data_IF_946645672260
#
_entry.id   IF_946645672260
#
_cell.length_a   1.000
_cell.length_b   1.000
_cell.length_c   1.000
_cell.angle_alpha   90.00
_cell.angle_beta   90.00
_cell.angle_gamma   90.00
#
_symmetry.space_group_name_H-M   'P 1'
#
loop_
_entity.id
_entity.type
_entity.pdbx_description
1 polymer ?
#
# COMPACT_ATOMS: atom_id res chain seq x y z
N UNK A 1 -10.07 -4.76 -9.51
CA UNK A 1 -8.53 -4.50 -8.86
C UNK A 1 -8.01 -2.67 -9.14
N UNK A 2 -9.09 -2.62 -9.91
CA UNK A 2 -8.65 -0.67 -9.69
C UNK A 2 -8.48 -0.35 -8.41
N UNK A 3 -9.51 -0.76 -7.78
CA UNK A 3 -9.99 0.25 -6.57
C UNK A 3 -8.40 -0.22 -5.49
N UNK A 4 -7.97 -0.93 -5.62
CA UNK A 4 -6.68 -1.29 -4.70
C UNK A 4 -5.03 -0.40 -5.67
N UNK A 5 -5.46 -0.08 -6.51
CA UNK A 5 -4.04 0.32 -7.36
C UNK A 5 -3.66 1.69 -6.31
N UNK A 6 -2.32 1.74 -6.33
CA UNK A 6 -1.52 2.83 -5.85
C UNK A 6 -0.90 4.12 -7.21
N UNK A 7 -1.46 5.18 -6.96
CA UNK A 7 -0.53 6.00 -7.91
C UNK A 7 0.49 6.60 -6.97
N UNK A 8 0.74 6.41 -5.83
CA UNK A 8 1.53 7.98 -5.27
C UNK A 8 2.19 6.31 -4.42
N UNK A 9 3.91 5.90 -4.13
CA UNK A 9 4.12 5.10 -2.83
C UNK A 9 5.57 6.67 -2.17
N UNK A 10 5.92 6.16 -1.33
CA UNK A 10 6.77 6.97 -0.50
C UNK A 10 8.21 5.86 -0.53
N UNK A 11 9.44 6.60 -0.84
CA UNK A 11 10.11 6.22 -1.00
C UNK A 11 11.68 6.94 -0.10
N UNK A 12 12.16 6.31 1.16
CA UNK A 12 13.63 6.90 2.17
C UNK A 12 14.53 7.24 0.90
N UNK A 13 14.94 8.87 1.11
CA UNK A 13 15.79 9.34 0.69
C UNK A 13 16.70 10.41 1.56
N UNK A 14 18.09 9.72 1.69
CA UNK A 14 18.96 10.71 2.68
C UNK A 14 19.33 12.08 1.71
N UNK A 15 18.70 12.81 2.76
CA UNK A 15 19.09 14.38 2.54
C UNK A 15 20.14 15.25 3.14
N UNK A 16 21.32 16.02 3.67
CA UNK A 16 21.30 16.72 4.50
C UNK A 16 21.97 15.68 5.77
N UNK A 17 21.98 14.39 5.66
CA UNK A 17 22.54 13.71 6.83
C UNK A 17 21.51 12.97 7.79
N UNK A 18 19.88 12.84 7.05
CA UNK A 18 18.82 12.54 7.54
C UNK A 18 18.28 11.45 6.75
N UNK A 19 17.05 10.83 6.77
CA UNK A 19 16.40 9.83 5.88
C UNK A 19 15.23 10.61 6.29
N UNK A 20 14.68 11.11 4.48
CA UNK A 20 13.32 11.55 4.58
C UNK A 20 12.44 10.54 3.70
N UNK A 21 11.26 10.94 4.07
CA UNK A 21 10.51 10.02 3.28
C UNK A 21 9.78 10.83 1.94
N UNK A 22 10.13 10.90 0.65
CA UNK A 22 9.99 11.55 -0.88
C UNK A 22 8.73 10.68 -1.16
N UNK A 23 7.68 11.41 -1.58
CA UNK A 23 6.23 11.16 -2.20
C UNK A 23 7.08 10.56 -3.80
N UNK A 24 7.04 9.72 -4.40
CA UNK A 24 7.14 9.40 -6.06
C UNK A 24 5.72 8.54 -6.21
N UNK A 25 5.27 9.47 -7.85
CA UNK A 25 4.51 8.93 -8.88
C UNK A 25 4.90 7.23 -9.16
N UNK A 26 4.19 6.50 -9.24
CA UNK A 26 4.33 4.92 -9.14
C UNK A 26 3.62 4.66 -10.51
N UNK A 27 4.12 3.83 -11.51
CA UNK A 27 3.31 3.29 -13.07
C UNK A 27 2.14 2.13 -12.78
N UNK A 28 1.23 1.90 -13.69
CA UNK A 28 0.66 1.20 -13.86
C UNK A 28 0.55 -0.70 -13.09
N UNK A 29 2.33 -0.96 -13.59
CA UNK A 29 2.32 -1.98 -12.81
C UNK A 29 2.73 -2.52 -11.75
N UNK A 30 3.72 -1.13 -11.31
CA UNK A 30 3.99 -0.88 -10.20
C UNK A 30 2.97 -0.64 -8.66
N UNK A 31 2.18 -0.34 -9.31
CA UNK A 31 0.37 0.16 -8.84
C UNK A 31 -0.14 -1.35 -7.88
N UNK A 32 -0.36 -1.64 -9.19
CA UNK A 32 -0.84 -3.40 -9.10
C UNK A 32 0.13 -4.38 -8.36
N UNK A 33 1.74 -4.47 -8.37
CA UNK A 33 2.21 -5.21 -7.62
C UNK A 33 2.28 -5.30 -5.90
N UNK A 34 2.68 -3.46 -6.06
CA UNK A 34 2.23 -2.86 -4.78
C UNK A 34 0.72 -3.64 -3.90
N UNK A 35 -0.39 -3.64 -4.42
CA UNK A 35 -1.75 -3.59 -4.24
C UNK A 35 -1.46 -5.46 -3.60
N UNK A 36 -1.23 -5.89 -4.56
CA UNK A 36 -1.08 -7.50 -4.54
C UNK A 36 0.21 -8.08 -3.39
N UNK A 37 0.80 -7.37 -3.01
CA UNK A 37 1.76 -7.46 -1.69
C UNK A 37 1.61 -6.29 -0.32
N UNK A 38 0.14 -5.56 -0.20
CA UNK A 38 -0.61 -5.42 0.60
C UNK A 38 -1.45 -6.68 1.17
N UNK A 39 -2.20 -7.11 -0.28
CA UNK A 39 -2.99 -8.19 -0.21
C UNK A 39 -2.66 -9.23 0.88
N UNK A 40 -1.43 -9.74 0.36
CA UNK A 40 -0.33 -11.13 0.85
C UNK A 40 0.36 -10.26 2.42
N UNK A 41 0.51 -9.12 2.75
CA UNK A 41 1.02 -8.73 4.19
C UNK A 41 0.33 -8.44 4.81
N UNK A 42 -1.21 -8.55 4.20
CA UNK A 42 -2.31 -8.79 5.38
C UNK A 42 -2.49 -10.05 6.01
N UNK A 43 -2.18 -10.98 5.18
CA UNK A 43 -2.49 -12.33 5.63
C UNK A 43 -1.25 -12.27 6.67
N UNK A 44 -1.95 -12.69 8.27
CA UNK A 44 -1.47 -13.33 9.63
C UNK A 44 -0.70 -14.71 8.95
N UNK A 45 0.21 -14.95 8.60
CA UNK A 45 1.18 -16.30 8.50
C UNK A 45 0.38 -17.35 9.88
N UNK A 46 0.50 -16.84 10.73
CA UNK A 46 0.31 -17.18 12.03
C UNK A 46 -1.62 -17.48 12.41
N UNK A 47 -2.18 -17.13 11.73
CA UNK A 47 -3.65 -17.82 11.94
C UNK A 47 -4.12 -19.17 11.47
N UNK A 48 -4.20 -20.22 12.77
CA UNK A 48 -4.67 -21.27 12.59
C UNK A 48 -5.94 -21.52 12.44
N UNK A 49 -6.23 -22.50 11.41
CA UNK A 49 -7.78 -22.93 11.12
C UNK A 49 -8.78 -22.91 9.90
N UNK A 50 -8.13 -22.13 8.51
CA UNK A 50 -8.49 -22.18 7.54
C UNK A 50 -8.03 -21.49 6.65
N UNK A 51 -8.07 -22.99 5.32
CA UNK A 51 -7.73 -23.16 3.75
C UNK A 51 -7.44 -21.53 3.23
N UNK A 52 -6.20 -21.04 2.94
CA UNK A 52 -5.62 -19.98 2.32
C UNK A 52 -6.46 -19.18 1.27
N UNK A 53 -7.51 -19.90 0.45
CA UNK A 53 -8.45 -19.70 -0.80
C UNK A 53 -9.74 -18.88 -0.03
N UNK A 54 -10.40 -19.20 0.95
CA UNK A 54 -11.23 -18.77 1.90
C UNK A 54 -11.11 -17.68 2.64
N UNK A 55 -9.54 -17.79 3.35
CA UNK A 55 -9.02 -16.66 3.45
C UNK A 55 -8.75 -15.11 2.75
N UNK A 56 -8.70 -15.39 1.17
CA UNK A 56 -8.21 -14.86 -0.06
C UNK A 56 -9.94 -14.59 -0.63
N UNK A 57 -10.70 -15.22 -0.61
CA UNK A 57 -12.05 -14.57 -1.20
C UNK A 57 -12.78 -13.45 -0.44
N UNK A 58 -12.72 -13.99 1.02
CA UNK A 58 -13.55 -13.23 2.19
C UNK A 58 -12.77 -11.89 2.20
N UNK A 59 -11.56 -11.88 1.68
CA UNK A 59 -10.60 -10.60 1.68
C UNK A 59 -10.86 -9.57 0.28
N UNK A 60 -11.16 -10.45 -0.76
CA UNK A 60 -11.14 -10.05 -1.84
C UNK A 60 -12.47 -9.02 -1.86
N UNK A 61 -13.67 -9.77 -1.53
CA UNK A 61 -14.70 -9.29 -0.71
C UNK A 61 -14.92 -8.13 -0.20
N UNK A 62 -13.87 -8.14 1.08
CA UNK A 62 -13.99 -7.09 2.18
C UNK A 62 -13.16 -6.03 1.07
N UNK A 63 -11.99 -6.11 0.63
CA UNK A 63 -11.47 -4.94 -0.30
C UNK A 63 -12.26 -4.40 -1.19
N UNK A 64 -13.53 -4.94 -1.89
CA UNK A 64 -14.42 -4.34 -3.04
C UNK A 64 -15.27 -3.29 -2.08
N UNK A 65 -15.61 -3.51 -0.62
CA UNK A 65 -16.27 -2.58 -0.23
C UNK A 65 -15.29 -1.83 0.96
N UNK A 66 -14.73 -1.55 1.07
CA UNK A 66 -13.31 -0.69 1.43
C UNK A 66 -13.40 -0.69 2.86
N UNK A 67 -13.97 -2.22 3.61
CA UNK A 67 -13.34 -2.34 4.78
C UNK A 67 -11.95 -2.76 4.91
N UNK A 68 -11.48 -3.57 4.12
CA UNK A 68 -10.30 -4.35 4.51
C UNK A 68 -8.87 -3.67 4.53
N UNK A 69 -7.96 -4.51 5.32
CA UNK A 69 -6.80 -3.86 5.61
C UNK A 69 -5.99 -3.20 4.75
N UNK A 70 -5.91 -3.82 3.70
CA UNK A 70 -5.17 -2.75 2.57
C UNK A 70 -5.64 -1.81 1.45
N UNK A 71 -7.18 -1.44 1.74
CA UNK A 71 -7.69 -0.14 1.63
C UNK A 71 -6.74 0.98 2.50
N UNK A 72 -7.14 0.14 3.61
CA UNK A 72 -6.36 1.67 5.27
C UNK A 72 -4.74 1.57 4.59
N UNK A 73 -4.21 0.84 4.13
CA UNK A 73 -2.83 0.80 4.11
C UNK A 73 -2.60 1.66 2.90
N UNK A 74 -3.70 1.93 2.03
CA UNK A 74 -3.71 2.52 0.68
C UNK A 74 -3.61 4.22 1.52
N UNK A 75 -4.58 4.17 1.77
CA UNK A 75 -5.00 5.25 2.53
C UNK A 75 -3.61 6.26 3.90
N UNK A 76 -3.53 5.07 4.01
CA UNK A 76 -2.10 5.70 5.25
C UNK A 76 -1.21 6.54 4.30
N UNK A 77 -0.51 5.42 2.94
CA UNK A 77 0.30 6.00 1.64
C UNK A 77 0.33 7.35 1.47
N UNK A 78 -1.37 7.32 0.90
CA UNK A 78 -1.38 8.57 0.18
C UNK A 78 -1.45 9.65 1.00
N UNK A 79 -1.89 9.58 2.71
CA UNK A 79 -1.65 10.92 3.45
C UNK A 79 -0.45 10.91 3.89
N UNK A 80 0.49 9.94 4.02
CA UNK A 80 1.88 10.15 4.23
C UNK A 80 2.81 10.76 2.79
N UNK A 81 2.40 10.54 1.98
CA UNK A 81 2.64 11.56 1.12
C UNK A 81 2.27 12.56 0.87
N UNK A 82 0.91 13.03 0.84
CA UNK A 82 0.34 14.25 0.93
C UNK A 82 1.17 14.89 1.65
N UNK A 83 1.18 14.46 3.46
CA UNK A 83 2.08 14.95 4.33
C UNK A 83 3.66 15.55 3.71
N UNK A 84 4.03 14.68 3.03
CA UNK A 84 5.68 15.02 2.92
C UNK A 84 5.57 15.70 1.40
N UNK A 85 4.23 16.38 0.57
CA UNK A 85 4.37 16.50 -0.51
C UNK A 85 5.77 18.11 -0.66
N UNK A 86 6.10 18.84 0.79
CA UNK A 86 7.34 19.91 0.95
C UNK A 86 8.11 18.91 0.16
N UNK A 87 8.53 17.78 0.66
CA UNK A 87 9.79 17.00 -0.37
C UNK A 87 9.71 16.68 -1.63
N UNK A 88 8.60 16.62 -2.26
CA UNK A 88 8.33 16.57 -3.13
C UNK A 88 9.80 16.96 -4.68
N UNK A 89 10.38 18.28 -4.32
CA UNK A 89 10.91 18.92 -4.83
C UNK A 89 12.78 17.78 -4.80
N UNK A 90 12.84 17.32 -3.80
CA UNK A 90 14.09 16.03 -3.74
C UNK A 90 13.85 14.89 -4.28
N UNK A 91 12.80 14.73 -5.67
CA UNK A 91 12.82 13.82 -6.46
C UNK A 91 13.66 13.20 -7.48
#
# INVERSE_FOLDING_TARGET
MESLRAFIAVKARRVGGSTHQVSIEIGSTQGKALAIRWLLAAFPEKRPGRNMAFKLSFRISGCCQRMAMPYAKREETHRMAEANRAFAHFR
#
